data_IF_701110019125
#
_entry.id   IF_701110019125
#
_cell.length_a   1.000
_cell.length_b   1.000
_cell.length_c   1.000
_cell.angle_alpha   90.00
_cell.angle_beta   90.00
_cell.angle_gamma   90.00
#
_symmetry.space_group_name_H-M   'P 1'
#
loop_
_entity.id
_entity.type
_entity.pdbx_description
1 polymer ?
#
# COMPACT_ATOMS: atom_id res chain seq x y z
N UNK A 1 -15.31 15.04 32.15
CA UNK A 1 -15.08 13.64 32.34
C UNK A 1 -15.57 13.16 33.62
N UNK A 2 -15.32 12.01 33.72
CA UNK A 2 -16.28 11.22 34.77
C UNK A 2 -17.37 12.07 35.58
N UNK A 3 -18.17 12.77 35.14
CA UNK A 3 -19.67 13.33 35.24
C UNK A 3 -19.16 14.90 36.01
N UNK A 4 -17.71 15.31 35.78
CA UNK A 4 -17.39 16.62 36.22
C UNK A 4 -17.05 17.25 34.86
N UNK A 5 -17.50 18.72 34.87
CA UNK A 5 -16.65 19.39 33.54
C UNK A 5 -15.35 19.88 33.65
N UNK A 6 -14.91 19.70 32.98
CA UNK A 6 -13.01 19.76 32.35
C UNK A 6 -13.13 21.23 31.72
N UNK A 7 -12.67 22.01 32.05
CA UNK A 7 -12.27 23.33 31.31
C UNK A 7 -10.78 23.53 31.14
N UNK A 8 -10.19 23.11 32.15
CA UNK A 8 -8.37 23.38 32.39
C UNK A 8 -8.24 22.85 30.88
N UNK A 9 -7.18 23.56 30.12
CA UNK A 9 -6.33 23.43 28.73
C UNK A 9 -5.04 22.36 29.59
N UNK A 10 -5.29 21.26 28.70
CA UNK A 10 -4.12 20.07 28.92
C UNK A 10 -4.43 19.25 29.88
N UNK A 11 -5.70 19.07 30.28
CA UNK A 11 -6.05 17.92 31.08
C UNK A 11 -5.93 16.58 30.52
N UNK A 12 -5.23 15.58 31.37
CA UNK A 12 -4.76 14.47 30.81
C UNK A 12 -6.13 13.72 30.84
N UNK A 13 -6.00 12.82 30.50
CA UNK A 13 -7.50 11.49 30.29
C UNK A 13 -6.88 10.38 29.90
N UNK A 14 -7.04 9.19 30.35
CA UNK A 14 -7.43 7.94 29.75
C UNK A 14 -8.54 7.15 29.80
N UNK A 15 -8.34 7.17 28.36
CA UNK A 15 -9.67 6.69 27.28
C UNK A 15 -9.89 5.44 27.81
N UNK A 16 -9.21 4.22 28.93
CA UNK A 16 -9.63 3.24 28.89
C UNK A 16 -10.28 2.85 30.22
N UNK A 17 -9.70 4.24 31.23
CA UNK A 17 -10.66 4.29 32.28
C UNK A 17 -11.40 5.30 33.17
N UNK A 18 -11.03 6.60 32.04
CA UNK A 18 -11.84 7.61 32.04
C UNK A 18 -13.45 7.71 30.92
N UNK A 19 -14.40 7.97 31.72
CA UNK A 19 -15.75 8.21 31.21
C UNK A 19 -15.59 9.65 30.42
N UNK A 20 -15.22 9.96 29.28
CA UNK A 20 -15.47 11.40 28.45
C UNK A 20 -16.90 11.49 27.47
N UNK A 21 -16.93 13.00 28.35
CA UNK A 21 -18.33 13.22 27.27
C UNK A 21 -18.43 14.52 26.54
N UNK A 22 -18.24 14.81 25.30
CA UNK A 22 -18.22 16.47 25.03
C UNK A 22 -19.78 16.90 24.95
N UNK A 23 -20.26 17.78 25.29
CA UNK A 23 -21.38 18.56 24.87
C UNK A 23 -22.64 17.29 25.10
N UNK A 24 -22.27 16.55 26.52
CA UNK A 24 -23.35 15.56 26.87
C UNK A 24 -23.35 14.37 26.63
N UNK A 25 -22.85 13.89 25.25
CA UNK A 25 -22.32 13.08 24.51
C UNK A 25 -20.97 12.11 24.57
N UNK A 26 -21.15 10.92 24.97
CA UNK A 26 -20.18 10.05 25.66
C UNK A 26 -19.34 9.82 24.30
N UNK A 27 -18.22 10.10 24.13
CA UNK A 27 -16.86 9.42 23.71
C UNK A 27 -16.99 7.89 23.79
N UNK A 28 -17.23 7.26 22.69
CA UNK A 28 -17.18 5.95 22.58
C UNK A 28 -15.10 5.53 22.63
N UNK A 29 -15.07 4.66 23.53
CA UNK A 29 -13.31 4.25 23.55
C UNK A 29 -12.75 4.51 22.22
N UNK A 30 -11.72 3.85 22.27
CA UNK A 30 -10.72 3.33 21.23
C UNK A 30 -11.61 2.72 19.99
N UNK A 31 -11.67 3.19 18.56
CA UNK A 31 -12.02 2.60 17.82
C UNK A 31 -11.31 1.19 17.42
N UNK A 32 -12.04 0.02 17.13
CA UNK A 32 -11.37 -1.16 17.33
C UNK A 32 -10.74 -1.43 15.47
N UNK A 33 -9.29 -1.16 15.72
CA UNK A 33 -8.58 -1.18 14.59
C UNK A 33 -9.39 -2.55 14.08
N UNK A 34 -9.26 -2.30 12.49
CA UNK A 34 -9.35 -2.84 11.27
C UNK A 34 -8.25 -3.30 10.19
N UNK A 35 -7.71 -4.68 9.49
CA UNK A 35 -7.03 -4.58 8.83
C UNK A 35 -7.26 -5.02 7.54
N UNK A 36 -7.69 -4.84 6.13
CA UNK A 36 -8.44 -5.96 5.22
C UNK A 36 -7.43 -5.97 4.20
N UNK A 37 -7.27 -7.01 3.75
CA UNK A 37 -6.19 -7.27 2.81
C UNK A 37 -6.94 -7.71 1.27
N UNK A 38 -7.80 -6.31 0.78
CA UNK A 38 -7.90 -6.16 -0.63
C UNK A 38 -7.30 -7.01 -1.72
N UNK A 39 -7.84 -7.77 -2.79
CA UNK A 39 -7.20 -7.73 -4.13
C UNK A 39 -8.11 -6.94 -5.54
N UNK A 40 -7.51 -5.70 -5.22
CA UNK A 40 -7.50 -4.89 -5.78
C UNK A 40 -7.52 -4.78 -7.84
N UNK A 41 -9.14 -5.02 -8.16
CA UNK A 41 -8.54 -4.81 -9.42
C UNK A 41 -8.21 -3.60 -10.31
N UNK A 42 -8.19 -4.02 -11.89
CA UNK A 42 -8.46 -2.65 -12.50
C UNK A 42 -9.15 -2.16 -12.72
N UNK A 43 -8.87 -0.66 -13.03
CA UNK A 43 -10.75 -0.12 -13.21
C UNK A 43 -11.03 0.70 -12.08
N UNK A 44 -10.53 0.64 -11.10
CA UNK A 44 -10.55 1.58 -9.57
C UNK A 44 -9.52 2.24 -9.07
N UNK A 45 -9.76 3.74 -8.69
CA UNK A 45 -8.38 4.64 -8.31
C UNK A 45 -8.51 4.16 -6.52
N UNK A 46 -7.23 4.14 -6.40
CA UNK A 46 -7.13 4.15 -5.04
C UNK A 46 -6.87 5.58 -3.85
N UNK A 47 -8.36 5.98 -3.66
CA UNK A 47 -8.63 6.86 -2.90
C UNK A 47 -10.29 6.73 -1.92
N UNK A 48 -10.13 7.47 -1.13
CA UNK A 48 -11.68 7.61 -0.16
C UNK A 48 -12.52 8.12 -0.92
N UNK A 49 -12.53 8.78 -1.82
CA UNK A 49 -12.96 9.95 -2.88
C UNK A 49 -12.60 10.39 -4.24
N UNK A 50 -13.15 10.42 -5.16
CA UNK A 50 -12.83 10.86 -6.08
C UNK A 50 -13.42 12.09 -7.00
N UNK A 51 -12.62 13.17 -7.28
CA UNK A 51 -13.98 14.46 -7.92
C UNK A 51 -13.80 13.65 -8.85
N UNK A 52 -13.72 12.96 -9.84
CA UNK A 52 -14.54 12.60 -11.24
C UNK A 52 -14.78 11.55 -11.35
N UNK A 53 -15.85 11.06 -10.26
CA UNK A 53 -16.63 10.28 -10.14
C UNK A 53 -16.10 8.62 -10.91
N UNK A 54 -14.74 8.46 -10.75
CA UNK A 54 -14.34 7.37 -11.51
C UNK A 54 -14.56 6.52 -9.92
N UNK A 55 -14.52 4.80 -10.36
CA UNK A 55 -15.05 4.13 -9.42
C UNK A 55 -13.82 3.46 -8.74
N UNK A 56 -14.10 3.96 -6.76
CA UNK A 56 -13.00 4.00 -5.68
C UNK A 56 -12.78 2.74 -5.66
N UNK A 57 -11.32 2.27 -4.79
CA UNK A 57 -11.49 1.17 -4.03
C UNK A 57 -12.52 1.00 -2.66
N UNK A 58 -13.13 2.10 -2.20
CA UNK A 58 -14.23 1.88 -1.18
C UNK A 58 -15.41 1.46 -1.36
N UNK A 59 -15.75 1.43 -2.97
CA UNK A 59 -16.87 0.62 -3.31
C UNK A 59 -16.86 -0.87 -3.44
N UNK A 60 -15.16 -1.20 -3.27
CA UNK A 60 -15.40 -2.97 -3.12
C UNK A 60 -15.33 -3.40 -1.63
N UNK A 61 -15.04 -2.92 -0.69
CA UNK A 61 -15.81 -2.83 0.75
C UNK A 61 -16.99 -2.38 0.96
N UNK A 62 -17.64 -1.69 0.45
CA UNK A 62 -18.85 -1.48 0.98
C UNK A 62 -19.45 -0.82 2.17
N UNK A 63 -20.33 -1.16 2.70
CA UNK A 63 -20.55 -0.36 3.88
C UNK A 63 -19.87 -0.71 5.30
N UNK A 64 -18.75 -1.63 5.38
CA UNK A 64 -17.24 -1.79 5.73
C UNK A 64 -16.65 -0.58 6.09
N UNK A 65 -16.85 0.54 5.51
CA UNK A 65 -16.34 1.57 5.09
C UNK A 65 -15.89 2.88 6.37
N UNK A 66 -16.33 2.23 7.57
CA UNK A 66 -16.21 3.13 9.01
C UNK A 66 -14.39 3.37 8.74
N UNK A 67 -14.46 4.86 8.41
CA UNK A 67 -12.86 5.06 8.01
C UNK A 67 -11.79 4.21 7.92
N UNK A 68 -11.87 3.33 7.13
CA UNK A 68 -10.67 2.87 6.46
C UNK A 68 -10.66 3.53 5.57
N UNK A 69 -9.32 3.85 5.04
CA UNK A 69 -8.10 4.10 4.38
C UNK A 69 -7.37 3.52 3.58
N UNK A 70 -6.99 3.25 2.23
CA UNK A 70 -6.22 2.24 1.53
C UNK A 70 -4.66 2.83 1.80
N UNK A 71 -3.58 1.76 1.98
CA UNK A 71 -2.12 2.27 2.93
C UNK A 71 -1.40 1.90 1.29
N UNK A 72 -1.09 3.14 0.75
CA UNK A 72 -0.10 3.87 -0.29
C UNK A 72 -1.30 3.47 -1.00
N UNK A 73 -0.77 3.30 -2.73
CA UNK A 73 -1.48 3.57 -3.65
C UNK A 73 -1.05 2.63 -4.63
N UNK A 74 -1.85 1.90 -5.58
CA UNK A 74 -2.41 1.18 -6.75
C UNK A 74 -2.90 1.97 -7.76
N UNK A 75 -1.79 2.24 -8.90
CA UNK A 75 -2.62 3.01 -10.44
C UNK A 75 -3.68 2.36 -10.18
N UNK A 76 -4.83 3.04 -11.26
CA UNK A 76 -5.58 2.78 -11.75
C UNK A 76 -5.75 1.28 -12.58
N UNK A 77 -4.96 1.48 -13.59
CA UNK A 77 -4.66 -0.18 -14.40
C UNK A 77 -4.06 -0.87 -13.51
N UNK A 78 -2.99 -0.61 -12.71
CA UNK A 78 -2.66 -1.42 -11.64
C UNK A 78 -3.60 -2.75 -10.83
N UNK A 79 -3.38 -3.86 -10.61
CA UNK A 79 -3.96 -4.85 -9.03
C UNK A 79 -3.33 -5.43 -8.79
N UNK A 80 -3.52 -6.44 -7.68
CA UNK A 80 -3.16 -6.99 -6.76
C UNK A 80 -3.63 -6.64 -5.10
N UNK A 81 -2.79 -6.46 -4.41
CA UNK A 81 -2.60 -6.37 -2.49
C UNK A 81 -2.62 -4.76 -2.39
N UNK A 82 -4.26 -4.49 -1.77
CA UNK A 82 -3.64 -3.22 -1.29
C UNK A 82 -4.12 -3.28 0.43
N UNK A 83 -3.10 -2.86 1.11
CA UNK A 83 -4.35 -3.04 2.48
C UNK A 83 -5.11 -1.94 2.54
N UNK A 84 -6.27 -2.18 3.56
CA UNK A 84 -6.99 -1.26 3.89
C UNK A 84 -6.98 -0.80 5.20
N UNK A 85 -7.00 0.35 5.97
CA UNK A 85 -6.75 0.13 7.69
C UNK A 85 -7.48 1.61 8.24
N UNK A 86 -7.83 1.40 9.40
CA UNK A 86 -7.85 2.52 10.58
C UNK A 86 -6.92 3.01 10.84
N UNK A 87 -5.58 1.70 10.99
CA UNK A 87 -4.27 2.57 12.13
C UNK A 87 -3.75 3.29 11.15
N UNK A 88 -4.12 4.74 11.81
CA UNK A 88 -2.56 5.80 11.37
C UNK A 88 -0.96 5.23 11.41
N UNK A 89 -0.87 4.86 12.31
CA UNK A 89 0.67 4.50 13.19
C UNK A 89 1.08 3.54 11.95
N UNK A 90 0.34 2.39 11.83
CA UNK A 90 1.18 1.37 11.05
C UNK A 90 0.94 1.74 9.54
N UNK A 91 -0.37 2.54 8.95
CA UNK A 91 -0.05 3.29 7.46
C UNK A 91 0.85 4.23 7.14
N UNK A 92 1.29 4.79 8.28
CA UNK A 92 2.38 5.71 7.95
C UNK A 92 3.83 4.91 7.88
N UNK A 93 3.74 3.87 8.40
CA UNK A 93 4.92 3.04 8.65
C UNK A 93 5.11 2.31 7.64
N UNK A 94 4.60 1.49 6.84
CA UNK A 94 4.17 0.86 5.88
C UNK A 94 4.40 1.87 4.37
N UNK A 95 4.38 3.24 4.34
CA UNK A 95 3.71 4.21 3.55
C UNK A 95 5.69 5.10 3.51
N UNK A 96 6.39 5.05 5.00
CA UNK A 96 7.35 6.01 4.79
C UNK A 96 8.40 5.05 3.72
N UNK A 97 9.56 5.96 3.09
CA UNK A 97 10.34 5.40 1.96
C UNK A 97 11.33 4.46 3.02
N UNK A 98 11.85 4.81 4.29
CA UNK A 98 12.53 4.13 5.15
C UNK A 98 12.42 2.99 6.09
N UNK A 99 11.09 2.99 5.77
CA UNK A 99 10.91 1.51 6.17
C UNK A 99 10.83 0.14 5.48
N UNK A 100 11.59 0.20 4.31
CA UNK A 100 12.13 -0.71 3.27
C UNK A 100 10.64 -1.86 3.00
N UNK A 101 9.97 -1.80 3.21
CA UNK A 101 8.78 -2.87 3.14
C UNK A 101 8.74 -3.56 1.91
N UNK A 102 9.06 -4.72 1.53
CA UNK A 102 9.21 -5.19 0.60
C UNK A 102 7.72 -5.27 -0.52
N UNK A 103 7.91 -4.79 -2.14
CA UNK A 103 5.91 -5.15 -2.11
C UNK A 103 6.59 -6.02 -3.40
N UNK A 104 6.40 -6.74 -3.58
CA UNK A 104 6.78 -7.78 -4.60
C UNK A 104 5.51 -7.41 -6.28
N UNK A 105 5.87 -7.42 -7.19
CA UNK A 105 5.05 -7.22 -8.75
C UNK A 105 5.07 -8.10 -9.29
N UNK A 106 4.36 -8.71 -9.93
CA UNK A 106 4.19 -9.36 -11.61
C UNK A 106 4.05 -8.66 -12.36
N UNK A 107 4.84 -8.62 -13.65
CA UNK A 107 4.86 -7.18 -14.74
C UNK A 107 4.90 -7.73 -15.68
N UNK A 108 4.01 -7.90 -16.77
CA UNK A 108 3.64 -8.43 -18.39
C UNK A 108 4.41 -7.40 -18.77
N UNK A 109 5.14 -7.70 -19.76
CA UNK A 109 6.20 -6.77 -20.60
C UNK A 109 6.16 -6.93 -21.82
N UNK A 110 5.92 -6.20 -22.77
CA UNK A 110 6.01 -6.39 -24.11
C UNK A 110 8.06 -6.53 -24.61
N UNK A 111 8.11 -7.52 -25.59
CA UNK A 111 9.46 -7.78 -25.85
C UNK A 111 10.13 -8.53 -24.62
N UNK A 112 11.14 -9.54 -24.55
CA UNK A 112 11.85 -10.53 -23.56
C UNK A 112 13.12 -9.49 -23.16
N UNK A 113 13.24 -8.95 -22.41
CA UNK A 113 13.95 -7.91 -21.63
C UNK A 113 15.58 -9.18 -21.96
N UNK A 114 16.49 -8.55 -22.33
CA UNK A 114 17.98 -8.63 -22.37
C UNK A 114 18.26 -9.51 -20.92
N UNK A 115 19.36 -10.01 -20.83
CA UNK A 115 19.95 -10.18 -19.31
C UNK A 115 20.76 -8.81 -18.57
N UNK A 116 21.54 -7.94 -19.85
CA UNK A 116 21.89 -6.84 -19.55
C UNK A 116 20.86 -5.85 -19.17
N UNK A 117 20.02 -5.64 -19.81
CA UNK A 117 18.31 -5.00 -19.40
C UNK A 117 17.66 -5.43 -17.93
N UNK A 118 17.77 -6.95 -17.52
CA UNK A 118 17.40 -7.39 -16.13
C UNK A 118 18.28 -7.18 -15.24
N UNK A 119 19.78 -6.65 -15.60
CA UNK A 119 20.81 -6.42 -14.34
C UNK A 119 20.84 -4.53 -14.13
N UNK A 120 20.73 -3.97 -15.35
CA UNK A 120 20.23 -2.64 -15.51
C UNK A 120 18.79 -2.18 -14.65
N UNK A 121 18.03 -2.83 -14.35
CA UNK A 121 16.45 -3.03 -13.23
C UNK A 121 17.30 -3.21 -11.96
N UNK A 122 17.92 -4.60 -11.82
CA UNK A 122 18.25 -4.93 -10.09
C UNK A 122 19.37 -3.63 -9.65
N UNK A 123 20.37 -3.24 -10.56
CA UNK A 123 21.61 -2.15 -10.06
C UNK A 123 20.41 -0.68 -9.85
N UNK A 124 19.57 -0.86 -10.33
CA UNK A 124 19.00 0.38 -9.40
C UNK A 124 19.25 1.48 -11.04
N UNK A 125 18.43 2.35 -11.32
CA UNK A 125 18.43 3.62 -12.78
C UNK A 125 18.37 5.34 -11.89
N UNK A 126 18.59 5.67 -12.83
CA UNK A 126 17.84 7.20 -12.62
C UNK A 126 16.74 7.20 -13.64
N UNK A 127 15.79 7.39 -13.15
CA UNK A 127 14.44 7.53 -14.05
C UNK A 127 13.62 9.18 -13.54
N UNK A 128 13.10 9.80 -14.28
CA UNK A 128 12.42 10.74 -14.63
C UNK A 128 10.99 10.66 -13.77
N UNK A 129 10.81 11.95 -13.39
CA UNK A 129 9.07 11.81 -12.61
C UNK A 129 8.52 12.57 -13.65
N UNK A 130 6.80 13.01 -13.06
CA UNK A 130 5.97 13.92 -13.85
C UNK A 130 6.35 15.07 -13.71
N UNK A 131 6.93 15.60 -12.17
CA UNK A 131 7.61 17.08 -12.74
C UNK A 131 8.94 17.17 -12.80
N UNK A 132 9.75 16.43 -13.89
CA UNK A 132 11.04 16.68 -14.33
C UNK A 132 12.07 16.20 -13.52
N UNK A 133 11.86 16.11 -12.19
CA UNK A 133 12.90 15.41 -11.22
C UNK A 133 13.65 14.34 -12.00
N UNK A 134 15.26 13.92 -11.92
CA UNK A 134 15.48 12.83 -12.08
C UNK A 134 16.10 11.93 -10.75
N UNK A 135 15.70 11.12 -10.75
CA UNK A 135 15.72 10.44 -8.96
C UNK A 135 16.32 9.13 -9.57
N UNK A 136 17.75 8.53 -8.44
CA UNK A 136 18.12 7.37 -8.47
C UNK A 136 17.18 6.68 -7.84
N UNK A 137 16.37 4.92 -8.45
CA UNK A 137 16.08 4.37 -7.65
C UNK A 137 17.26 3.45 -6.90
N UNK A 138 16.29 2.52 -5.96
CA UNK A 138 16.92 2.19 -4.94
C UNK A 138 17.50 0.43 -6.28
N UNK A 139 18.41 -0.47 -5.55
CA UNK A 139 18.55 -2.05 -6.19
C UNK A 139 16.89 -2.71 -5.78
N UNK A 140 16.89 -3.18 -7.13
CA UNK A 140 15.97 -4.25 -7.00
C UNK A 140 15.74 -5.83 -7.26
N UNK A 141 15.47 -6.46 -6.48
CA UNK A 141 15.44 -8.35 -7.22
C UNK A 141 14.40 -8.17 -8.65
N UNK A 142 14.92 -8.86 -9.76
CA UNK A 142 14.26 -8.77 -10.94
C UNK A 142 14.64 -10.43 -11.44
N UNK A 143 13.54 -10.80 -11.51
CA UNK A 143 13.88 -12.38 -12.54
C UNK A 143 12.67 -12.05 -13.29
N UNK A 144 12.90 -13.03 -14.31
CA UNK A 144 11.67 -13.51 -15.23
C UNK A 144 11.31 -14.64 -15.23
N UNK A 145 9.85 -14.89 -14.65
CA UNK A 145 8.64 -16.08 -14.54
C UNK A 145 8.61 -17.25 -15.51
N UNK A 146 8.57 -16.51 -17.39
CA UNK A 146 8.64 -17.52 -18.08
C UNK A 146 9.27 -17.42 -18.68
N UNK A 147 9.75 -18.11 -19.70
CA UNK A 147 10.61 -17.64 -21.36
C UNK A 147 9.39 -17.89 -22.37
N UNK A 148 8.84 -16.62 -22.43
CA UNK A 148 8.03 -15.95 -23.40
C UNK A 148 8.55 -14.98 -24.64
N UNK A 149 7.95 -14.64 -25.69
CA UNK A 149 8.58 -13.56 -26.36
C UNK A 149 7.91 -12.31 -25.31
N UNK A 150 6.33 -12.17 -25.15
CA UNK A 150 6.10 -11.50 -23.70
C UNK A 150 6.19 -11.54 -22.69
N UNK A 151 7.11 -11.93 -21.95
CA UNK A 151 7.20 -12.34 -20.41
C UNK A 151 6.38 -11.61 -19.57
N UNK A 152 6.21 -12.76 -18.43
CA UNK A 152 6.44 -12.28 -17.12
C UNK A 152 7.53 -12.13 -15.91
N UNK A 153 7.81 -10.92 -15.51
CA UNK A 153 9.01 -10.61 -15.02
C UNK A 153 8.60 -10.48 -13.19
N UNK A 154 9.27 -11.00 -12.48
CA UNK A 154 8.94 -10.67 -10.86
C UNK A 154 9.67 -9.16 -10.65
N UNK A 155 8.96 -8.82 -9.84
CA UNK A 155 10.04 -7.31 -9.60
C UNK A 155 9.96 -7.12 -8.03
N UNK A 156 11.04 -6.85 -6.96
CA UNK A 156 10.54 -6.54 -5.45
C UNK A 156 11.04 -5.09 -5.40
N UNK A 157 10.16 -4.25 -4.89
CA UNK A 157 10.89 -3.05 -4.54
C UNK A 157 10.60 -2.81 -3.25
N UNK A 158 11.79 -2.24 -2.45
CA UNK A 158 11.37 -1.44 -1.73
C UNK A 158 11.63 -0.01 -0.84
N UNK A 159 10.70 0.44 -2.22
CA UNK A 159 10.49 2.03 -2.16
C UNK A 159 9.29 1.99 -3.03
N UNK A 160 8.64 3.29 -3.24
CA UNK A 160 7.18 3.08 -4.14
C UNK A 160 7.27 4.39 -4.68
N UNK A 161 7.93 4.87 -5.97
CA UNK A 161 7.96 6.25 -6.23
C UNK A 161 6.58 6.18 -7.60
N UNK A 162 6.13 7.39 -8.16
CA UNK A 162 4.73 7.38 -8.94
C UNK A 162 5.37 6.79 -10.11
N UNK A 163 4.21 5.69 -10.54
CA UNK A 163 4.76 4.87 -11.64
C UNK A 163 6.02 4.18 -11.90
N UNK A 164 7.26 3.86 -11.23
CA UNK A 164 8.27 3.40 -10.67
C UNK A 164 8.59 2.20 -12.15
N UNK A 165 8.10 1.18 -11.48
CA UNK A 165 7.83 0.19 -12.19
C UNK A 165 7.63 0.20 -13.97
N UNK A 166 7.07 0.90 -14.32
CA UNK A 166 6.46 1.75 -16.36
C UNK A 166 7.90 2.28 -16.30
N UNK A 167 8.30 3.26 -15.54
CA UNK A 167 9.48 4.19 -15.88
C UNK A 167 10.93 3.20 -15.92
N UNK A 168 11.35 2.58 -15.06
CA UNK A 168 12.32 2.01 -15.37
C UNK A 168 12.05 0.49 -16.52
N UNK A 169 11.37 -0.10 -16.45
CA UNK A 169 11.32 -1.05 -17.91
C UNK A 169 10.95 -0.31 -18.90
N UNK A 170 10.53 1.17 -19.16
CA UNK A 170 10.61 1.35 -20.47
C UNK A 170 11.95 1.91 -20.45
N UNK A 171 13.05 2.51 -19.50
CA UNK A 171 14.06 2.91 -19.35
C UNK A 171 15.21 1.87 -20.78
N UNK A 172 14.62 0.70 -20.24
CA UNK A 172 15.77 -0.45 -20.76
C UNK A 172 14.78 -1.03 -21.70
N UNK A 173 13.54 0.23 -22.64
CA UNK A 173 13.27 -0.39 -24.01
C UNK A 173 11.80 -1.53 -24.03
N UNK A 174 11.48 -1.35 -22.72
CA UNK A 174 10.21 -2.14 -22.20
C UNK A 174 8.75 -1.14 -22.42
N UNK A 175 7.69 -1.81 -23.04
CA UNK A 175 6.88 -1.25 -22.13
C UNK A 175 5.96 -2.10 -21.23
N UNK A 176 5.36 -1.66 -20.65
CA UNK A 176 4.49 -2.64 -19.18
C UNK A 176 3.41 -2.49 -19.60
N UNK A 177 2.60 -4.18 -19.89
CA UNK A 177 1.33 -4.62 -20.45
C UNK A 177 0.40 -4.38 -18.95
N UNK A 178 0.82 -5.33 -17.96
CA UNK A 178 0.09 -5.67 -16.78
C UNK A 178 0.89 -5.44 -16.02
N UNK A 179 0.72 -4.89 -14.50
CA UNK A 179 0.97 -5.28 -13.16
C UNK A 179 0.65 -5.44 -12.28
N UNK A 180 0.65 -6.67 -11.51
CA UNK A 180 -0.39 -7.45 -10.30
C UNK A 180 0.81 -7.12 -9.34
N UNK A 181 0.49 -6.23 -8.23
CA UNK A 181 1.57 -6.47 -7.11
C UNK A 181 0.64 -7.97 -5.87
N UNK A 182 1.56 -8.91 -5.84
CA UNK A 182 1.51 -10.22 -5.41
C UNK A 182 1.91 -9.84 -3.72
N UNK A 183 2.57 -9.56 -3.44
CA UNK A 183 2.90 -9.23 -2.14
C UNK A 183 3.17 -8.00 -1.25
N UNK A 184 2.92 -7.78 0.14
CA UNK A 184 3.79 -6.10 0.75
C UNK A 184 4.09 -6.97 2.35
N UNK A 185 5.34 -6.94 2.18
CA UNK A 185 5.89 -7.21 3.33
C UNK A 185 5.52 -8.47 3.68
N UNK A 186 5.55 -9.30 4.46
CA UNK A 186 4.83 -11.41 4.88
C UNK A 186 3.36 -11.47 4.36
N UNK A 187 2.97 -10.35 3.78
CA UNK A 187 1.28 -10.70 3.24
C UNK A 187 1.36 -11.16 1.63
N UNK A 188 0.71 -12.39 1.18
CA UNK A 188 0.32 -12.40 -0.15
C UNK A 188 -1.13 -12.43 -0.49
N UNK A 189 -1.18 -11.76 -2.08
CA UNK A 189 -2.44 -11.92 -2.43
C UNK A 189 -2.91 -13.54 -2.21
N UNK A 190 -4.24 -13.11 -1.77
CA UNK A 190 -5.25 -14.90 -1.76
C UNK A 190 -6.43 -15.02 -1.81
N UNK A 191 -6.96 -14.14 -2.01
CA UNK A 191 -8.39 -13.52 -2.52
C UNK A 191 -8.53 -13.50 -3.82
N UNK A 192 -10.10 -13.63 -4.60
CA UNK A 192 -10.23 -13.53 -5.75
C UNK A 192 -9.87 -11.89 -6.23
N UNK A 193 -10.05 -11.44 -7.49
CA UNK A 193 -9.94 -10.18 -7.69
C UNK A 193 -11.59 -9.32 -7.34
N UNK A 194 -11.07 -8.01 -6.64
CA UNK A 194 -12.72 -7.06 -6.26
C UNK A 194 -13.29 -8.15 -4.93
N UNK A 195 -12.42 -8.94 -4.36
CA UNK A 195 -12.57 -9.30 -3.13
C UNK A 195 -11.49 -8.97 -1.95
N UNK A 196 -11.97 -9.26 -0.88
CA UNK A 196 -11.23 -8.61 0.67
C UNK A 196 -11.09 -9.70 1.58
N UNK A 197 -10.64 -9.58 2.72
CA UNK A 197 -10.98 -10.28 3.79
C UNK A 197 -9.86 -9.79 5.20
N UNK A 198 -10.34 -10.11 6.06
CA UNK A 198 -9.58 -9.46 7.60
C UNK A 198 -8.43 -10.46 7.32
N UNK A 199 -7.02 -9.41 7.86
CA UNK A 199 -5.92 -10.02 8.69
C UNK A 199 -5.93 -11.13 9.66
N UNK A 200 -5.58 -11.67 9.74
CA UNK A 200 -5.37 -12.47 10.99
C UNK A 200 -4.54 -11.61 11.73
N UNK A 201 -4.76 -11.75 13.48
CA UNK A 201 -3.56 -11.06 14.06
C UNK A 201 -1.98 -11.47 14.22
N UNK A 202 -1.90 -12.75 13.92
CA UNK A 202 -0.19 -13.21 13.42
C UNK A 202 0.05 -12.19 12.22
N UNK A 203 -0.92 -12.15 10.97
CA UNK A 203 -0.63 -11.27 10.11
C UNK A 203 -0.42 -10.14 10.09
N UNK A 204 -0.65 -9.32 11.47
CA UNK A 204 -0.84 -8.26 11.73
C UNK A 204 0.49 -7.91 12.73
N UNK A 205 1.19 -8.97 13.19
CA UNK A 205 2.09 -8.97 13.98
C UNK A 205 3.33 -8.66 13.18
N UNK A 206 3.48 -9.80 11.59
CA UNK A 206 4.50 -9.96 11.18
C UNK A 206 4.67 -8.81 10.19
N UNK A 207 2.97 -8.30 9.92
CA UNK A 207 3.34 -6.58 9.06
C UNK A 207 4.19 -5.79 10.08
N UNK A 208 3.69 -5.82 11.20
CA UNK A 208 4.26 -4.75 12.26
C UNK A 208 5.78 -4.83 12.53
N UNK A 209 6.53 -6.00 12.65
CA UNK A 209 7.70 -6.66 12.73
C UNK A 209 8.53 -6.15 11.17
N UNK A 210 7.99 -6.40 10.18
CA UNK A 210 8.35 -5.95 9.19
C UNK A 210 8.53 -4.63 8.82
N UNK A 211 7.88 -3.60 9.51
CA UNK A 211 7.75 -2.56 9.39
C UNK A 211 9.40 -1.93 10.53
N UNK A 212 10.01 -2.57 11.21
CA UNK A 212 10.58 -2.03 12.17
C UNK A 212 10.09 -1.42 13.11
N UNK A 213 11.06 -0.81 14.29
CA UNK A 213 10.60 -0.45 15.60
C UNK A 213 10.43 1.20 15.18
N UNK A 214 8.95 0.95 15.54
CA UNK A 214 8.00 2.55 15.52
C UNK A 214 9.10 3.22 16.32
N UNK A 215 9.46 4.70 15.50
CA UNK A 215 9.74 5.69 16.23
C UNK A 215 8.59 6.29 17.10
N UNK A 216 9.39 5.66 18.27
CA UNK A 216 8.19 6.20 19.55
C UNK A 216 8.26 7.87 19.90
#
# INVERSE_FOLDING_TARGET
MNGKTVSALGSKADAEQDTICVDGKPLLGPERLVYLLLNKPKGYVTTVSDPEGRPTVMELIGKRADRLYPVGRLDYASEGLLLMTNDGALAQQLTKAASHVPKTYHVKVSGRPSEQSLQRLRNGMTIELEDGRRVKTSAAKVRLLEDAANPWCEIVLIEGRNRQIRRMFHHVGHNVEKIKRVALGPLTVDVAPGKYRELTRDEVERLKVACGPGER
#
